data_IF_400243788614
#
_entry.id   IF_400243788614
#
_cell.length_a   1.000
_cell.length_b   1.000
_cell.length_c   1.000
_cell.angle_alpha   90.00
_cell.angle_beta   90.00
_cell.angle_gamma   90.00
#
_symmetry.space_group_name_H-M   'P 1'
#
loop_
_entity.id
_entity.type
_entity.pdbx_description
1 polymer ?
#
# COMPACT_ATOMS: atom_id res chain seq x y z
N UNK A 1 -5.18 0.53 13.40
CA UNK A 1 -4.08 1.19 12.81
C UNK A 1 -3.67 0.55 11.81
N UNK A 2 -3.13 1.27 10.56
CA UNK A 2 -2.85 0.70 9.42
C UNK A 2 -1.26 0.06 9.56
N UNK A 3 -1.39 -0.62 9.22
CA UNK A 3 0.30 -1.72 8.78
C UNK A 3 0.50 -2.67 8.13
N UNK A 4 1.67 -2.58 7.17
CA UNK A 4 1.95 -3.11 6.24
C UNK A 4 3.41 -3.82 7.05
N UNK A 5 3.50 -5.06 6.94
CA UNK A 5 4.51 -5.84 7.00
C UNK A 5 5.29 -7.03 6.36
N UNK A 6 6.46 -6.86 5.84
CA UNK A 6 7.01 -7.47 4.69
C UNK A 6 6.64 -7.99 3.44
N UNK A 7 6.03 -7.17 2.96
CA UNK A 7 5.08 -7.25 1.58
C UNK A 7 5.73 -6.56 0.43
N UNK A 8 5.57 -7.07 -0.20
CA UNK A 8 5.68 -6.48 -1.98
C UNK A 8 5.03 -5.52 -2.37
N UNK A 9 5.86 -4.57 -2.82
CA UNK A 9 4.99 -3.47 -3.46
C UNK A 9 6.02 -2.85 -4.53
N UNK A 10 5.27 -2.16 -5.32
CA UNK A 10 6.44 -1.61 -6.51
C UNK A 10 6.56 0.02 -6.53
N UNK A 11 8.30 0.31 -6.17
CA UNK A 11 8.42 2.14 -5.64
C UNK A 11 8.23 2.85 -6.90
N UNK A 12 6.80 3.29 -7.52
CA UNK A 12 6.98 3.95 -8.11
C UNK A 12 7.49 5.32 -8.64
N UNK A 13 7.51 5.70 -8.09
CA UNK A 13 8.46 6.94 -7.79
C UNK A 13 8.66 7.29 -6.50
N UNK A 14 10.32 8.19 -6.92
CA UNK A 14 10.50 9.12 -5.48
C UNK A 14 10.91 10.57 -6.11
N UNK A 15 10.65 11.56 -5.01
CA UNK A 15 10.80 12.99 -5.58
C UNK A 15 11.63 13.20 -4.10
N UNK A 16 12.89 13.38 -4.40
CA UNK A 16 13.35 14.57 -3.30
C UNK A 16 13.17 15.88 -3.23
N UNK A 17 12.91 16.62 -2.06
CA UNK A 17 12.94 18.05 -1.93
C UNK A 17 13.30 18.12 -0.64
N UNK A 18 13.03 19.54 -0.55
CA UNK A 18 13.60 20.18 0.81
C UNK A 18 12.33 20.85 1.50
N UNK A 19 12.45 20.52 2.77
CA UNK A 19 10.98 21.14 3.92
C UNK A 19 12.11 21.93 4.40
N UNK A 20 10.95 23.50 5.04
CA UNK A 20 11.60 23.79 6.02
C UNK A 20 10.69 23.21 7.51
N UNK A 21 11.68 22.81 8.43
CA UNK A 21 11.37 22.57 9.46
C UNK A 21 11.45 23.79 10.53
N UNK A 22 10.59 25.11 10.72
CA UNK A 22 10.97 26.18 11.38
C UNK A 22 12.03 26.68 10.39
N UNK A 23 13.51 27.07 11.18
CA UNK A 23 14.32 27.92 10.32
C UNK A 23 15.75 27.11 9.91
N UNK A 24 15.30 25.52 10.07
CA UNK A 24 16.03 24.73 9.09
C UNK A 24 15.47 23.83 7.98
N UNK A 25 16.72 23.90 6.74
CA UNK A 25 16.59 22.80 5.96
C UNK A 25 16.22 21.34 6.23
N UNK A 26 15.23 20.66 5.91
CA UNK A 26 15.43 19.03 5.95
C UNK A 26 15.18 18.45 4.56
N UNK A 27 16.03 17.75 4.19
CA UNK A 27 15.81 16.67 2.73
C UNK A 27 14.38 16.42 3.39
N UNK A 28 13.21 15.87 2.41
CA UNK A 28 12.43 14.99 2.89
C UNK A 28 12.48 14.64 1.36
N UNK A 29 11.70 13.22 0.94
CA UNK A 29 11.59 12.04 0.20
C UNK A 29 10.16 12.01 0.12
N UNK A 30 9.40 12.05 -1.13
CA UNK A 30 8.37 11.85 -1.40
C UNK A 30 8.23 10.42 -1.93
N UNK A 31 8.07 9.28 -1.54
CA UNK A 31 8.18 7.48 -2.31
C UNK A 31 6.69 7.16 -2.29
N UNK A 32 6.25 7.08 -3.66
CA UNK A 32 5.05 6.26 -3.99
C UNK A 32 5.53 5.05 -4.44
N UNK A 33 4.12 4.50 -3.88
CA UNK A 33 4.42 2.74 -3.28
C UNK A 33 3.06 2.21 -4.61
N UNK A 34 2.78 1.19 -4.87
CA UNK A 34 1.88 0.87 -5.25
C UNK A 34 2.10 -1.11 -5.63
N UNK A 35 0.91 -1.68 -5.19
CA UNK A 35 0.94 -3.03 -4.88
C UNK A 35 -0.45 -3.66 -5.31
N UNK A 36 -1.00 -4.64 -5.34
CA UNK A 36 -1.70 -5.74 -5.42
C UNK A 36 -2.43 -6.75 -3.84
N UNK A 37 -3.36 -6.54 -3.66
CA UNK A 37 -3.15 -7.26 -1.83
C UNK A 37 -4.61 -7.81 -2.08
N UNK A 38 -4.59 -9.23 -1.44
CA UNK A 38 -6.60 -9.34 -1.18
C UNK A 38 -7.29 -8.32 -0.55
N UNK A 39 -8.70 -8.31 -0.94
CA UNK A 39 -9.31 -7.31 -0.81
C UNK A 39 -9.32 -7.34 1.11
N UNK A 40 -8.92 -8.03 2.03
CA UNK A 40 -8.96 -8.63 3.62
C UNK A 40 -8.08 -6.90 4.00
N UNK A 41 -7.07 -6.81 2.95
CA UNK A 41 -6.48 -5.34 3.44
C UNK A 41 -7.30 -4.08 3.72
N UNK A 42 -8.41 -4.04 3.26
CA UNK A 42 -9.13 -3.07 3.10
C UNK A 42 -9.46 -2.74 4.66
N UNK A 43 -9.73 -3.59 5.77
CA UNK A 43 -9.70 -3.96 7.05
C UNK A 43 -9.06 -3.19 7.92
N UNK A 44 -8.02 -2.96 7.21
CA UNK A 44 -6.93 -2.10 7.66
C UNK A 44 -6.92 -0.33 7.79
N UNK A 45 -8.07 0.12 6.77
CA UNK A 45 -8.33 1.33 6.76
C UNK A 45 -9.35 1.59 7.83
N UNK A 46 -10.08 0.58 7.51
CA UNK A 46 -11.71 0.97 8.78
C UNK A 46 -12.12 -0.22 8.77
N UNK A 47 -12.29 -0.95 10.19
CA UNK A 47 -12.82 -2.39 10.77
C UNK A 47 -14.46 -2.15 9.97
N UNK A 48 -14.97 -3.49 8.88
CA UNK A 48 -16.35 -3.38 8.63
C UNK A 48 -16.34 -2.48 7.05
N UNK A 49 -15.39 -2.20 6.63
CA UNK A 49 -15.12 -1.60 5.45
C UNK A 49 -15.39 -2.66 3.97
N UNK A 50 -14.48 -4.05 4.43
CA UNK A 50 -14.78 -5.21 3.62
C UNK A 50 -15.97 -5.32 3.11
N UNK A 51 -16.83 -5.46 4.28
CA UNK A 51 -18.40 -5.50 3.82
C UNK A 51 -19.28 -4.20 3.44
N UNK A 52 -19.05 -3.33 3.37
CA UNK A 52 -19.19 -2.17 2.55
C UNK A 52 -18.86 -2.14 1.26
N UNK A 53 -17.58 -2.78 0.76
CA UNK A 53 -17.67 -2.55 -0.51
C UNK A 53 -17.44 -4.01 -1.23
N UNK A 54 -17.77 -5.19 -0.66
CA UNK A 54 -17.56 -6.48 -1.33
C UNK A 54 -18.44 -7.17 -0.42
N UNK A 55 -19.40 -8.35 -1.61
CA UNK A 55 -20.45 -8.89 -1.24
C UNK A 55 -19.75 -10.52 -1.60
N UNK A 56 -20.96 -11.28 -1.01
CA UNK A 56 -20.67 -12.67 -1.31
C UNK A 56 -20.84 -12.84 -2.97
N UNK A 57 -20.05 -13.32 -4.10
CA UNK A 57 -20.48 -13.90 -5.41
C UNK A 57 -21.80 -14.92 -5.31
N UNK A 58 -23.07 -14.18 -5.99
CA UNK A 58 -24.29 -15.46 -6.31
C UNK A 58 -23.46 -16.36 -7.33
N UNK A 59 -23.56 -17.82 -6.81
CA UNK A 59 -23.32 -18.63 -7.39
C UNK A 59 -24.69 -18.82 -8.59
N UNK A 60 -24.77 -18.20 -9.91
CA UNK A 60 -25.86 -18.34 -11.21
C UNK A 60 -25.67 -20.09 -11.33
N UNK A 61 -26.86 -20.41 -11.45
CA UNK A 61 -27.23 -21.93 -11.80
C UNK A 61 -27.01 -21.73 -13.53
N UNK A 62 -25.38 -21.92 -13.88
CA UNK A 62 -25.53 -22.15 -15.05
C UNK A 62 -24.08 -22.30 -15.87
N UNK A 63 -23.28 -22.70 -14.55
CA UNK A 63 -21.73 -22.91 -15.34
C UNK A 63 -21.08 -23.53 -14.85
N UNK A 64 -20.56 -24.91 -15.31
CA UNK A 64 -20.19 -25.73 -15.08
C UNK A 64 -18.43 -25.80 -15.18
N UNK A 65 -17.55 -24.00 -14.56
CA UNK A 65 -16.46 -23.94 -14.67
C UNK A 65 -16.72 -22.70 -13.77
N UNK A 66 -15.85 -23.51 -12.33
CA UNK A 66 -15.04 -22.41 -11.38
C UNK A 66 -15.18 -23.56 -10.19
N UNK A 67 -15.04 -24.61 -10.03
CA UNK A 67 -14.99 -25.15 -8.27
C UNK A 67 -13.49 -25.79 -8.43
N UNK A 68 -13.04 -24.34 -8.06
CA UNK A 68 -11.48 -24.36 -7.95
C UNK A 68 -11.11 -23.53 -6.40
N UNK A 69 -11.79 -24.23 -5.21
CA UNK A 69 -11.13 -23.48 -4.13
C UNK A 69 -11.42 -22.38 -3.58
N UNK A 70 -12.47 -22.13 -3.44
CA UNK A 70 -13.02 -20.84 -2.95
C UNK A 70 -13.26 -20.84 -2.03
N UNK A 71 -13.18 -20.37 -0.75
CA UNK A 71 -13.77 -20.68 0.71
C UNK A 71 -14.84 -19.90 0.49
N UNK A 72 -16.01 -20.87 0.55
CA UNK A 72 -17.28 -20.19 0.48
C UNK A 72 -18.35 -18.89 0.67
N UNK A 73 -17.75 -18.36 1.91
CA UNK A 73 -17.80 -17.56 2.70
C UNK A 73 -17.20 -15.88 1.86
N UNK A 74 -16.02 -16.05 1.49
CA UNK A 74 -15.13 -14.89 1.26
C UNK A 74 -16.26 -14.12 0.02
N UNK A 75 -16.22 -12.56 0.64
CA UNK A 75 -16.74 -11.74 -0.20
C UNK A 75 -15.57 -11.04 -1.77
N UNK A 76 -16.39 -11.54 -2.39
CA UNK A 76 -15.24 -11.62 -3.53
C UNK A 76 -15.92 -10.29 -4.87
N UNK A 77 -17.08 -10.05 -5.24
CA UNK A 77 -18.13 -9.62 -5.83
C UNK A 77 -18.01 -7.93 -5.18
N UNK A 78 -18.30 -6.95 -6.44
CA UNK A 78 -18.10 -5.70 -6.34
C UNK A 78 -19.52 -5.68 -5.62
N UNK A 79 -19.90 -4.58 -4.29
CA UNK A 79 -21.15 -4.47 -4.30
C UNK A 79 -21.92 -3.00 -4.97
N UNK A 80 -20.54 -2.55 -5.81
CA UNK A 80 -21.31 -1.15 -6.39
C UNK A 80 -20.42 -0.84 -7.24
N UNK A 81 -20.59 -1.83 -8.45
CA UNK A 81 -19.98 -1.93 -9.76
C UNK A 81 -19.54 -0.63 -10.36
N UNK A 82 -20.35 -0.16 -10.19
CA UNK A 82 -20.12 1.53 -10.77
C UNK A 82 -19.79 2.24 -9.78
N UNK A 83 -19.23 2.20 -9.28
CA UNK A 83 -18.59 3.33 -8.28
C UNK A 83 -16.97 3.77 -8.84
N UNK A 84 -16.67 5.05 -8.72
CA UNK A 84 -15.67 5.35 -9.48
C UNK A 84 -14.65 4.93 -9.10
N UNK A 85 -13.57 4.39 -9.39
CA UNK A 85 -12.29 3.84 -8.98
C UNK A 85 -11.10 4.51 -9.18
N UNK A 86 -9.82 4.99 -8.65
CA UNK A 86 -9.52 4.53 -7.19
C UNK A 86 -10.28 5.37 -6.21
N UNK A 87 -11.32 4.90 -4.86
CA UNK A 87 -11.42 5.12 -3.75
C UNK A 87 -10.34 6.67 -3.10
N UNK A 88 -10.54 7.23 -2.90
CA UNK A 88 -9.61 7.62 -2.21
C UNK A 88 -9.80 8.25 -0.91
N UNK A 89 -8.48 7.69 0.33
CA UNK A 89 -8.80 7.43 1.59
C UNK A 89 -8.19 8.57 1.91
N UNK A 90 -8.82 10.01 2.63
CA UNK A 90 -7.93 11.37 3.56
C UNK A 90 -7.32 11.09 4.92
N UNK A 91 -7.38 10.03 5.57
CA UNK A 91 -6.10 9.97 6.22
C UNK A 91 -4.65 10.00 6.32
N UNK A 92 -4.09 10.87 6.95
CA UNK A 92 -3.27 10.78 7.33
C UNK A 92 -2.21 10.24 8.39
N UNK A 93 -1.27 9.48 8.90
CA UNK A 93 -0.58 8.47 9.52
C UNK A 93 0.54 9.17 9.63
N UNK A 94 1.52 9.62 10.97
CA UNK A 94 2.44 10.16 11.69
C UNK A 94 3.39 9.50 12.47
N UNK A 95 4.67 9.57 11.94
CA UNK A 95 5.51 8.90 13.48
C UNK A 95 5.81 7.34 13.20
N UNK A 96 5.98 6.95 11.53
CA UNK A 96 5.73 5.67 11.30
C UNK A 96 7.23 5.27 11.22
N UNK A 97 7.87 4.05 11.01
CA UNK A 97 9.18 3.66 10.41
C UNK A 97 9.13 2.85 9.20
N UNK A 98 9.40 3.21 8.13
CA UNK A 98 9.52 2.82 6.54
C UNK A 98 10.74 1.69 6.39
N UNK A 99 10.52 0.83 6.32
CA UNK A 99 11.72 0.01 6.43
C UNK A 99 11.78 -0.65 4.87
N UNK A 100 12.35 -0.47 3.96
CA UNK A 100 13.43 -0.92 2.76
C UNK A 100 13.79 -2.16 3.03
N UNK A 101 13.55 -3.62 2.48
CA UNK A 101 14.24 -4.70 3.02
C UNK A 101 15.06 -4.73 1.34
N UNK A 102 16.36 -5.14 1.84
CA UNK A 102 17.23 -5.18 0.21
C UNK A 102 17.81 -6.69 0.70
N UNK A 103 17.52 -7.90 0.38
CA UNK A 103 17.51 -8.92 0.62
C UNK A 103 17.10 -9.97 1.69
N UNK A 104 17.76 -11.19 1.70
CA UNK A 104 17.06 -12.48 2.68
C UNK A 104 17.74 -11.62 4.29
N UNK A 105 18.77 -10.79 4.13
CA UNK A 105 19.39 -10.17 5.29
C UNK A 105 18.86 -8.83 6.16
N UNK A 106 18.12 -9.50 7.60
CA UNK A 106 17.47 -8.10 7.67
C UNK A 106 18.79 -7.12 8.42
N UNK A 107 20.39 -7.50 8.42
CA UNK A 107 21.02 -6.16 8.19
C UNK A 107 21.12 -5.37 7.03
N UNK A 108 20.80 -5.72 6.16
CA UNK A 108 20.61 -5.54 4.91
C UNK A 108 18.99 -4.05 4.18
N UNK A 109 18.44 -4.17 5.70
CA UNK A 109 17.26 -3.36 5.52
C UNK A 109 17.63 -1.49 5.64
N UNK A 110 16.84 -0.90 5.65
CA UNK A 110 17.24 0.20 5.15
C UNK A 110 16.06 0.80 5.78
N UNK A 111 16.07 1.95 7.21
CA UNK A 111 15.19 1.95 8.29
C UNK A 111 14.86 3.63 8.20
N UNK A 112 13.92 4.68 7.49
CA UNK A 112 13.63 5.76 7.76
C UNK A 112 12.42 5.90 8.76
N UNK A 113 12.70 6.53 9.99
CA UNK A 113 12.18 6.74 11.15
C UNK A 113 11.25 8.06 10.82
N UNK A 114 10.15 7.92 11.69
CA UNK A 114 9.47 9.45 11.53
C UNK A 114 8.39 9.78 9.99
N UNK A 115 8.44 8.73 9.58
CA UNK A 115 7.85 8.78 8.26
C UNK A 115 6.13 9.19 8.56
N UNK A 116 5.86 9.99 7.40
CA UNK A 116 4.39 10.33 7.13
C UNK A 116 3.87 9.36 5.79
N UNK A 117 2.45 8.77 6.26
CA UNK A 117 1.97 8.00 5.19
C UNK A 117 0.91 8.48 4.91
N UNK A 118 0.25 9.15 3.78
CA UNK A 118 -0.94 9.47 3.03
C UNK A 118 -1.30 9.14 1.34
N UNK A 119 -2.13 9.91 1.28
CA UNK A 119 -2.41 9.70 -0.38
C UNK A 119 -2.82 8.52 -0.73
N UNK A 120 -3.44 7.64 0.26
CA UNK A 120 -3.92 6.49 -0.09
C UNK A 120 -5.00 6.42 -1.24
N UNK A 121 -4.99 5.10 -2.07
CA UNK A 121 -5.62 5.29 -2.84
C UNK A 121 -6.22 3.44 -3.30
N UNK A 122 -7.74 3.39 -3.30
CA UNK A 122 -7.95 1.82 -3.32
C UNK A 122 -8.53 1.32 -4.48
N UNK A 123 -8.21 0.90 -5.50
CA UNK A 123 -8.49 0.63 -6.51
C UNK A 123 -9.23 -1.13 -6.35
N UNK A 124 -10.63 -1.41 -6.10
CA UNK A 124 -11.02 -2.22 -5.66
C UNK A 124 -11.48 -2.83 -7.01
N UNK A 125 -11.07 -4.35 -7.46
CA UNK A 125 -11.49 -4.79 -8.50
C UNK A 125 -12.50 -6.16 -8.24
N UNK A 126 -13.15 -6.63 -9.34
CA UNK A 126 -13.78 -8.21 -8.71
C UNK A 126 -12.45 -8.87 -8.60
N UNK A 127 -13.36 -10.26 -8.08
CA UNK A 127 -12.25 -11.07 -7.71
C UNK A 127 -11.64 -11.04 -6.22
N UNK A 128 -11.93 -10.00 -5.80
CA UNK A 128 -11.09 -9.78 -4.10
C UNK A 128 -10.34 -9.13 -4.13
N UNK A 129 -9.62 -8.35 -5.44
CA UNK A 129 -8.15 -7.93 -5.47
C UNK A 129 -8.06 -6.19 -5.46
N UNK A 130 -7.23 -5.78 -4.44
CA UNK A 130 -7.22 -4.22 -4.29
C UNK A 130 -6.27 -4.02 -4.81
N UNK A 131 -5.86 -2.97 -5.96
CA UNK A 131 -5.33 -2.29 -5.92
C UNK A 131 -4.73 -1.19 -4.95
N UNK A 132 -3.53 -0.99 -4.00
CA UNK A 132 -3.18 0.13 -3.08
C UNK A 132 -1.75 0.66 -3.61
N UNK A 133 -2.11 1.88 -3.93
CA UNK A 133 -1.31 3.15 -3.80
C UNK A 133 -1.39 3.98 -2.46
N UNK A 134 -0.14 4.73 -2.19
CA UNK A 134 0.25 5.26 -1.26
C UNK A 134 1.61 5.98 -1.22
N UNK A 135 1.46 7.11 -0.85
CA UNK A 135 2.90 8.15 -0.72
C UNK A 135 3.64 7.91 0.95
N UNK A 136 4.75 7.61 1.05
CA UNK A 136 5.70 7.81 2.18
C UNK A 136 6.31 9.18 2.11
N UNK A 137 6.51 9.90 2.96
CA UNK A 137 7.24 10.91 3.62
C UNK A 137 8.20 10.27 4.31
N UNK A 138 9.14 10.36 3.68
CA UNK A 138 10.82 10.09 4.50
C UNK A 138 11.51 11.04 4.51
N UNK A 139 11.90 11.29 5.46
CA UNK A 139 13.16 11.78 5.95
C UNK A 139 15.04 11.15 6.03
N UNK A 140 15.14 11.31 4.90
CA UNK A 140 16.52 11.19 4.72
C UNK A 140 17.70 11.30 5.58
N UNK A 141 18.49 10.26 6.55
CA UNK A 141 19.51 10.93 7.22
C UNK A 141 21.10 11.04 6.84
N UNK A 142 21.14 9.93 5.61
CA UNK A 142 22.29 9.92 4.99
C UNK A 142 22.38 9.86 3.08
N UNK A 143 23.27 10.20 2.33
CA UNK A 143 22.97 9.90 1.07
C UNK A 143 22.84 8.66 0.44
N UNK A 144 23.27 7.73 1.47
CA UNK A 144 22.84 5.92 0.81
C UNK A 144 21.67 5.76 0.94
N UNK A 145 20.59 6.37 1.95
CA UNK A 145 19.23 6.33 2.42
C UNK A 145 18.53 6.41 0.76
N UNK A 146 19.15 7.97 0.20
CA UNK A 146 18.40 8.78 -0.88
C UNK A 146 18.36 7.82 -2.26
N UNK A 147 20.00 7.11 -2.08
CA UNK A 147 20.32 6.48 -3.42
C UNK A 147 19.69 5.40 -3.27
N UNK A 148 19.26 4.58 -2.16
CA UNK A 148 18.75 3.15 -2.37
C UNK A 148 17.22 3.35 -2.59
N UNK A 149 16.76 4.20 -2.31
CA UNK A 149 15.15 4.53 -3.22
C UNK A 149 15.60 5.24 -4.36
N UNK A 150 16.06 5.79 -4.94
CA UNK A 150 16.38 5.76 -5.75
C UNK A 150 16.75 5.13 -7.34
N UNK A 151 17.55 4.20 -6.36
CA UNK A 151 17.70 2.86 -7.46
C UNK A 151 16.48 1.95 -7.27
N UNK A 152 15.88 1.79 -6.63
CA UNK A 152 14.87 1.15 -6.71
C UNK A 152 13.29 1.54 -7.16
N UNK A 153 13.85 2.81 -7.73
CA UNK A 153 12.39 3.14 -8.32
C UNK A 153 12.29 2.55 -9.98
N UNK A 154 10.77 2.18 -9.97
CA UNK A 154 10.20 1.08 -10.94
C UNK A 154 10.58 -0.60 -10.51
N UNK A 155 11.07 -0.60 -9.62
CA UNK A 155 11.42 -2.68 -9.16
C UNK A 155 10.15 -2.27 -8.07
N UNK A 156 10.15 -3.70 -7.75
CA UNK A 156 9.35 -4.88 -6.71
C UNK A 156 10.36 -5.00 -5.72
N UNK A 157 9.68 -4.12 -4.59
CA UNK A 157 10.30 -3.97 -3.22
C UNK A 157 9.96 -4.58 -2.20
N UNK A 158 10.76 -5.57 -1.42
CA UNK A 158 9.49 -5.65 0.06
C UNK A 158 9.81 -4.72 0.85
N UNK A 159 8.73 -4.09 1.62
CA UNK A 159 8.62 -2.67 2.53
C UNK A 159 7.78 -3.17 3.58
N UNK A 160 7.93 -2.47 5.13
CA UNK A 160 7.48 -2.59 6.19
C UNK A 160 6.99 -1.13 6.34
N UNK A 161 5.81 -1.04 7.22
CA UNK A 161 4.97 0.01 7.72
C UNK A 161 4.13 0.28 9.03
#
# INVERSE_FOLDING_TARGET
MFRLTGVEMTLANVNVRTEKHGDQDKLATDVKLEGQFKNDIIEEFAPGLLGVLYRKQEVSDGGAQSKMDLEPDRLTALRFPFLGMPIKWGKEFAGYAFTLHKGIDAKSAIVHRLCKVDNFRLDCKEDGIVGLSLRVIAYPETDHQIAALCQSIQQAVTISL
#
